data_IF_176905421315
#
_entry.id   IF_176905421315
#
_cell.length_a   1.000
_cell.length_b   1.000
_cell.length_c   1.000
_cell.angle_alpha   90.00
_cell.angle_beta   90.00
_cell.angle_gamma   90.00
#
_symmetry.space_group_name_H-M   'P 1'
#
loop_
_entity.id
_entity.type
_entity.pdbx_description
1 polymer ?
#
# COMPACT_ATOMS: atom_id res chain seq x y z
N UNK A 1 34.13 11.43 9.21
CA UNK A 1 32.60 11.64 9.43
C UNK A 1 32.36 12.14 7.99
N UNK A 2 31.67 11.17 7.24
CA UNK A 2 31.14 11.41 6.03
C UNK A 2 29.70 12.17 5.96
N UNK A 3 29.34 13.48 5.43
CA UNK A 3 27.86 13.46 5.17
C UNK A 3 27.26 12.87 4.15
N UNK A 4 26.28 12.18 4.56
CA UNK A 4 25.09 11.77 4.02
C UNK A 4 23.67 12.40 4.06
N UNK A 5 23.87 13.37 3.48
CA UNK A 5 22.47 14.32 3.79
C UNK A 5 21.77 13.97 1.83
N UNK A 6 22.47 14.20 1.10
CA UNK A 6 22.32 14.02 -0.31
C UNK A 6 21.77 12.83 -0.70
N UNK A 7 21.90 11.56 -0.20
CA UNK A 7 21.04 10.45 -0.49
C UNK A 7 19.62 10.41 0.31
N UNK A 8 19.81 10.58 1.36
CA UNK A 8 18.12 10.46 2.20
C UNK A 8 17.28 11.21 1.90
N UNK A 9 17.29 12.53 1.66
CA UNK A 9 16.14 13.06 0.81
C UNK A 9 15.79 12.70 -0.76
N UNK A 10 16.85 12.54 -1.73
CA UNK A 10 16.12 11.50 -2.64
C UNK A 10 15.79 10.59 -3.00
N UNK A 11 16.42 9.53 -1.43
CA UNK A 11 15.29 8.17 -1.29
C UNK A 11 14.42 8.32 -0.61
N UNK A 12 14.07 9.65 0.60
CA UNK A 12 12.33 9.73 0.94
C UNK A 12 11.60 10.20 -0.23
N UNK A 13 12.43 10.93 -1.23
CA UNK A 13 11.35 10.93 -2.48
C UNK A 13 11.22 10.44 -3.49
N UNK A 14 11.80 9.44 -3.65
CA UNK A 14 11.36 8.00 -4.82
C UNK A 14 10.68 7.19 -3.53
N UNK A 15 10.28 6.91 -2.83
CA UNK A 15 9.80 6.25 -1.46
C UNK A 15 8.50 6.85 -1.81
N UNK A 16 8.38 8.31 -1.86
CA UNK A 16 7.03 8.81 -2.07
C UNK A 16 6.25 8.90 -3.18
N UNK A 17 7.17 8.98 -4.18
CA UNK A 17 6.60 8.85 -5.46
C UNK A 17 6.13 7.60 -5.94
N UNK A 18 6.77 6.52 -5.55
CA UNK A 18 6.44 5.39 -5.49
C UNK A 18 5.02 4.86 -4.69
N UNK A 19 5.10 5.57 -3.59
CA UNK A 19 3.81 5.40 -2.30
C UNK A 19 2.72 5.86 -3.12
N UNK A 20 2.59 7.12 -3.95
CA UNK A 20 1.42 7.53 -5.10
C UNK A 20 1.08 6.62 -6.36
N UNK A 21 2.22 6.40 -6.86
CA UNK A 21 1.76 5.12 -7.79
C UNK A 21 1.25 4.19 -7.48
N UNK A 22 1.85 3.60 -5.94
CA UNK A 22 0.90 2.37 -5.87
C UNK A 22 -0.57 2.37 -4.97
N UNK A 23 -0.67 3.73 -4.82
CA UNK A 23 -1.81 3.95 -3.93
C UNK A 23 -2.78 4.29 -5.07
N UNK A 24 -2.31 4.75 -6.33
CA UNK A 24 -3.06 4.89 -7.19
C UNK A 24 -3.77 3.59 -8.18
N UNK A 25 -2.72 2.76 -8.10
CA UNK A 25 -3.10 1.35 -9.01
C UNK A 25 -3.65 0.34 -8.38
N UNK A 26 -3.76 0.85 -6.33
CA UNK A 26 -4.49 -0.14 -5.66
C UNK A 26 -6.21 0.72 -5.63
N UNK A 27 -5.94 1.76 -5.71
CA UNK A 27 -7.56 2.42 -5.78
C UNK A 27 -7.99 2.14 -7.13
N UNK A 28 -7.55 2.35 -8.09
CA UNK A 28 -7.99 1.82 -9.11
C UNK A 28 -7.99 0.01 -9.46
N UNK A 29 -7.24 -0.88 -9.30
CA UNK A 29 -8.09 -2.03 -9.05
C UNK A 29 -9.11 -2.27 -8.00
N UNK A 30 -9.14 -1.47 -7.12
CA UNK A 30 -9.87 -1.64 -6.06
C UNK A 30 -11.72 -1.15 -6.79
N UNK A 31 -11.60 -0.15 -7.76
CA UNK A 31 -12.92 0.38 -8.00
C UNK A 31 -13.39 -0.32 -9.05
N UNK A 32 -12.61 -1.12 -9.68
CA UNK A 32 -13.06 -2.37 -10.88
C UNK A 32 -13.03 -3.22 -10.67
N UNK A 33 -12.78 -3.72 -9.21
CA UNK A 33 -13.27 -5.14 -9.09
C UNK A 33 -11.91 -6.40 -9.28
N UNK A 34 -10.82 -5.74 -9.80
CA UNK A 34 -10.01 -6.34 -10.43
C UNK A 34 -8.87 -6.86 -9.29
N UNK A 35 -9.80 -8.56 -8.93
CA UNK A 35 -9.25 -8.79 -7.48
C UNK A 35 -7.85 -9.57 -7.44
N UNK A 36 -7.58 -9.83 -8.75
CA UNK A 36 -6.23 -10.58 -9.45
C UNK A 36 -5.12 -9.30 -9.36
N UNK A 37 -5.40 -8.14 -10.02
CA UNK A 37 -4.18 -7.08 -9.81
C UNK A 37 -4.42 -6.74 -8.07
N UNK A 38 -5.43 -6.94 -7.94
CA UNK A 38 -5.56 -6.00 -6.11
C UNK A 38 -4.61 -7.30 -5.27
N UNK A 39 -4.71 -8.64 -5.72
CA UNK A 39 -3.61 -9.54 -4.38
C UNK A 39 -2.64 -9.13 -4.89
N UNK A 40 -2.32 -8.83 -5.98
CA UNK A 40 -0.59 -8.69 -6.70
C UNK A 40 -0.01 -7.65 -6.18
N UNK A 41 -0.46 -6.55 -6.33
CA UNK A 41 -0.70 -5.16 -5.45
C UNK A 41 0.08 -5.73 -4.05
N UNK A 42 -1.28 -5.59 -3.74
CA UNK A 42 -0.72 -5.74 -2.34
C UNK A 42 0.23 -6.96 -1.40
N UNK A 43 0.32 -7.83 -2.02
CA UNK A 43 1.31 -8.99 -1.12
C UNK A 43 2.62 -8.81 -1.86
N UNK A 44 2.64 -8.55 -3.14
CA UNK A 44 4.08 -8.75 -3.44
C UNK A 44 4.59 -6.98 -3.81
N UNK A 45 3.84 -5.91 -4.06
CA UNK A 45 4.06 -4.37 -4.05
C UNK A 45 4.16 -3.80 -2.40
N UNK A 46 2.90 -4.11 -2.19
CA UNK A 46 3.08 -3.29 -0.27
C UNK A 46 4.07 -3.61 0.70
N UNK A 47 4.96 -4.94 0.26
CA UNK A 47 5.81 -5.59 1.26
C UNK A 47 7.00 -4.36 1.32
N UNK A 48 7.69 -4.87 -0.26
CA UNK A 48 8.85 -4.14 -0.13
C UNK A 48 8.51 -2.79 0.23
N UNK A 49 8.01 -2.17 -0.27
CA UNK A 49 7.83 -0.96 -0.51
C UNK A 49 7.85 0.02 0.92
N UNK A 50 6.49 -1.51 2.07
CA UNK A 50 6.37 -0.86 3.70
C UNK A 50 8.04 -1.07 4.16
N UNK A 51 8.50 -2.06 3.61
CA UNK A 51 10.02 -2.44 4.61
C UNK A 51 10.58 -1.59 4.52
N UNK A 52 10.50 -0.58 3.33
CA UNK A 52 12.06 0.72 2.62
C UNK A 52 11.49 1.38 3.31
N UNK A 53 10.11 2.03 3.22
CA UNK A 53 9.52 3.32 3.94
C UNK A 53 9.72 3.05 6.18
N UNK A 54 10.19 1.89 6.41
CA UNK A 54 10.01 1.76 8.12
C UNK A 54 8.67 1.44 8.51
N UNK A 55 7.71 1.23 7.66
CA UNK A 55 6.06 0.68 7.42
C UNK A 55 6.00 -0.81 8.05
N UNK A 56 6.61 -1.13 9.61
CA UNK A 56 6.64 -2.46 10.23
C UNK A 56 5.49 -3.53 9.90
N UNK A 57 4.28 -3.08 10.56
CA UNK A 57 2.88 -3.06 10.60
C UNK A 57 2.30 -3.31 8.92
N UNK A 58 2.43 -2.53 8.25
CA UNK A 58 1.75 -2.77 6.51
C UNK A 58 2.96 -3.89 6.11
N UNK A 59 4.22 -3.78 6.28
CA UNK A 59 4.98 -4.88 6.13
C UNK A 59 4.63 -6.35 6.73
N UNK A 60 4.28 -6.54 7.67
CA UNK A 60 3.54 -7.83 8.61
C UNK A 60 2.03 -8.77 7.67
N UNK A 61 1.23 -7.09 7.47
CA UNK A 61 -0.21 -7.28 6.73
C UNK A 61 -0.36 -7.79 5.71
N UNK A 62 0.27 -7.63 4.61
CA UNK A 62 0.79 -7.38 3.73
C UNK A 62 1.50 -8.94 3.37
N UNK A 63 2.73 -9.19 4.46
CA UNK A 63 3.08 -10.50 4.43
C UNK A 63 2.32 -11.46 4.79
N UNK A 64 1.57 -11.40 5.74
CA UNK A 64 0.40 -12.24 6.40
C UNK A 64 -0.54 -12.71 5.25
N UNK A 65 -0.88 -11.80 4.36
CA UNK A 65 -1.91 -12.40 3.26
C UNK A 65 -1.60 -12.91 2.28
N UNK A 66 0.00 -12.79 1.86
CA UNK A 66 0.60 -13.76 0.87
C UNK A 66 0.60 -15.10 1.07
N UNK A 67 0.65 -15.35 2.59
CA UNK A 67 0.66 -16.60 2.99
C UNK A 67 -0.35 -17.45 3.60
N UNK A 68 -1.18 -16.74 3.98
CA UNK A 68 -2.58 -17.12 4.52
C UNK A 68 -3.34 -17.97 2.91
N UNK A 69 -4.32 -19.12 3.64
CA UNK A 69 -4.88 -19.63 1.97
C UNK A 69 -6.08 -18.01 1.52
N UNK A 70 -5.88 -18.01 0.57
CA UNK A 70 -7.01 -17.03 -0.23
C UNK A 70 -8.44 -17.23 0.12
N UNK A 71 -9.07 -16.27 0.32
CA UNK A 71 -10.47 -16.57 0.83
C UNK A 71 -11.78 -17.00 -0.26
N UNK A 72 -12.28 -17.99 -0.17
CA UNK A 72 -13.11 -18.86 -0.83
C UNK A 72 -14.63 -17.46 -1.64
N UNK A 73 -14.72 -16.58 -0.81
CA UNK A 73 -15.73 -15.70 -0.66
C UNK A 73 -15.29 -14.14 -1.25
N UNK A 74 -15.80 -13.52 -2.12
CA UNK A 74 -14.92 -12.16 -2.47
C UNK A 74 -15.39 -11.27 -1.58
N UNK A 75 -15.99 -11.23 -0.74
CA UNK A 75 -16.25 -10.02 0.65
C UNK A 75 -15.63 -10.43 1.54
N UNK A 76 -15.22 -11.67 1.96
CA UNK A 76 -14.40 -12.09 3.07
C UNK A 76 -12.66 -11.72 2.67
N UNK A 77 -12.47 -11.57 1.33
CA UNK A 77 -11.49 -10.87 0.34
C UNK A 77 -11.31 -9.73 0.60
N UNK A 78 -12.03 -9.16 -0.11
CA UNK A 78 -11.80 -7.54 -0.29
C UNK A 78 -11.86 -7.00 1.19
N UNK A 79 -12.59 -7.53 2.10
CA UNK A 79 -12.27 -7.04 3.97
C UNK A 79 -11.20 -6.79 4.35
N UNK A 80 -10.45 -8.13 3.64
CA UNK A 80 -9.08 -8.08 4.51
C UNK A 80 -8.12 -7.00 3.61
N UNK A 81 -8.51 -6.79 1.90
CA UNK A 81 -7.74 -5.80 1.40
C UNK A 81 -7.97 -4.38 1.83
N UNK A 82 -9.13 -4.26 2.21
CA UNK A 82 -9.67 -2.74 2.87
C UNK A 82 -9.06 -2.67 4.08
N UNK A 83 -9.30 -3.75 4.98
CA UNK A 83 -8.08 -3.26 5.42
C UNK A 83 -6.41 -3.05 5.51
N UNK A 84 -6.19 -3.45 4.29
CA UNK A 84 -4.39 -3.21 4.40
C UNK A 84 -4.80 -1.77 3.87
N UNK A 85 -5.79 -1.71 2.62
CA UNK A 85 -5.58 -0.47 2.55
C UNK A 85 -5.77 1.00 3.34
N UNK A 86 -6.38 0.52 4.59
CA UNK A 86 -6.51 1.77 5.69
C UNK A 86 -5.31 1.53 6.07
N UNK A 87 -4.83 1.04 6.41
CA UNK A 87 -3.12 0.86 7.11
C UNK A 87 -2.45 1.75 5.68
N UNK A 88 -2.14 1.28 4.44
CA UNK A 88 -1.71 1.87 3.40
C UNK A 88 -2.18 3.73 3.69
N UNK A 89 -3.57 3.85 3.40
CA UNK A 89 -3.80 5.24 3.58
C UNK A 89 -3.04 6.19 4.97
N UNK A 90 -2.95 5.77 6.24
CA UNK A 90 -2.33 5.67 7.27
C UNK A 90 -1.43 6.33 6.80
N UNK A 91 0.01 4.93 6.30
CA UNK A 91 1.28 5.22 5.44
C UNK A 91 1.28 6.34 4.21
N UNK A 92 0.15 6.91 4.06
CA UNK A 92 0.13 7.88 3.39
C UNK A 92 0.26 9.38 3.53
N UNK A 93 -0.77 9.17 4.81
CA UNK A 93 -0.36 10.24 5.44
C UNK A 93 0.49 10.39 6.28
N UNK A 94 1.22 9.93 6.68
CA UNK A 94 2.41 9.92 7.35
C UNK A 94 3.33 10.36 6.45
N UNK A 95 3.43 10.11 5.32
CA UNK A 95 4.64 10.19 4.68
C UNK A 95 4.44 11.65 4.00
N UNK A 96 3.44 12.09 3.99
CA UNK A 96 2.73 13.44 3.88
C UNK A 96 2.04 13.44 2.12
N UNK A 97 1.45 12.21 1.99
CA UNK A 97 0.47 12.10 0.58
C UNK A 97 -0.80 12.25 0.98
N UNK A 98 -1.16 13.14 1.29
CA UNK A 98 -2.88 13.40 1.24
C UNK A 98 -3.65 13.13 0.06
N UNK A 99 -3.31 13.48 -1.37
CA UNK A 99 -3.79 13.15 -2.27
C UNK A 99 -3.90 11.23 -2.53
N UNK A 100 -3.05 10.59 -2.08
CA UNK A 100 -3.03 9.19 -2.47
C UNK A 100 -3.82 8.71 -1.15
N UNK A 101 -4.07 9.04 0.03
CA UNK A 101 -4.68 9.01 0.99
C UNK A 101 -6.01 9.16 0.51
N UNK A 102 -6.33 9.95 0.24
CA UNK A 102 -8.01 10.39 -0.44
C UNK A 102 -8.42 9.49 -1.42
N UNK A 103 -7.19 9.27 -2.06
CA UNK A 103 -8.06 8.29 -3.58
C UNK A 103 -8.16 6.83 -2.96
N UNK A 104 -7.04 6.46 -2.45
CA UNK A 104 -7.74 5.23 -1.50
C UNK A 104 -8.68 5.10 -0.88
N UNK A 105 -9.56 5.95 0.15
CA UNK A 105 -10.47 6.22 0.68
C UNK A 105 -11.60 6.15 -0.08
N UNK A 106 -11.59 6.97 -0.99
CA UNK A 106 -12.74 7.41 -2.29
C UNK A 106 -12.49 6.03 -2.56
N UNK A 107 -12.20 4.99 -3.01
CA UNK A 107 -12.00 3.56 -3.73
C UNK A 107 -12.19 2.43 -2.66
N UNK A 108 -12.75 2.63 -1.79
CA UNK A 108 -13.28 1.64 -0.49
C UNK A 108 -14.42 2.01 -0.32
N UNK A 109 -14.88 3.20 -0.53
CA UNK A 109 -16.36 3.58 -0.37
C UNK A 109 -17.32 3.59 -1.58
N UNK A 110 -16.59 3.26 -2.20
CA UNK A 110 -17.65 2.40 -3.83
C UNK A 110 -17.68 1.05 -3.75
#
# INVERSE_FOLDING_TARGET
MLQCNMNDESVTGQLRDRLEDLAAEIGHARKRMDLGHLAALCFCEVRPWARRSGESTLADLSWRLSIQPLPLDRTTFLAQIDRLIEELEQACSRAGVDSAAITLRQARAD
#
